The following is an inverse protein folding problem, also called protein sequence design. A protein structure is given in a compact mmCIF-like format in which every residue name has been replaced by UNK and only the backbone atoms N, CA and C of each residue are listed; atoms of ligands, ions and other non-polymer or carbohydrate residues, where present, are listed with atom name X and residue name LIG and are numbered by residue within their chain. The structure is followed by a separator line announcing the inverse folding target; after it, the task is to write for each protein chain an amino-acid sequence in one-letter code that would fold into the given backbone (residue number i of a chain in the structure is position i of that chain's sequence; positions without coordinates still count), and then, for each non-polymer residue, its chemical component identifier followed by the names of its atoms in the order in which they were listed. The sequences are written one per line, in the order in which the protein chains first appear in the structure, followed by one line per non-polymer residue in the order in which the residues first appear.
data_IF_776065891294
#
_entry.id   IF_776065891294
#
_cell.length_a   1.000
_cell.length_b   1.000
_cell.length_c   1.000
_cell.angle_alpha   90.00
_cell.angle_beta   90.00
_cell.angle_gamma   90.00
#
_symmetry.space_group_name_H-M   'P 1'
#
loop_
_entity.id
_entity.type
_entity.pdbx_description
1 polymer ?
#
# COMPACT_ATOMS: atom_id res chain seq x y z
N UNK A 1 7.62 -0.34 -8.04
CA UNK A 1 8.27 -0.52 -6.60
C UNK A 1 7.25 -1.69 -5.89
N UNK A 2 6.33 -1.26 -5.78
CA UNK A 2 5.42 -2.19 -4.79
C UNK A 2 5.38 -3.49 -5.03
N UNK A 3 5.00 -4.37 -6.19
CA UNK A 3 4.94 -5.66 -6.44
C UNK A 3 6.36 -6.40 -6.16
N UNK A 4 7.68 -5.81 -6.61
CA UNK A 4 8.63 -6.39 -6.40
C UNK A 4 9.03 -6.49 -4.88
N UNK A 5 9.03 -4.71 -4.09
CA UNK A 5 9.08 -5.60 -2.67
C UNK A 5 8.46 -6.46 -2.09
N UNK A 6 7.27 -7.03 -2.70
CA UNK A 6 5.65 -7.96 -2.08
C UNK A 6 6.94 -9.21 -2.52
N UNK A 7 6.84 -9.64 -3.49
CA UNK A 7 7.64 -11.06 -4.09
C UNK A 7 8.75 -11.29 -3.56
N UNK A 8 9.70 -10.33 -2.97
CA UNK A 8 10.76 -10.68 -2.24
C UNK A 8 10.21 -10.53 -0.98
N UNK A 9 8.94 -10.48 -0.23
CA UNK A 9 8.56 -10.85 1.12
C UNK A 9 8.64 -9.64 1.88
N UNK A 10 9.27 -8.59 1.54
CA UNK A 10 9.49 -7.50 2.42
C UNK A 10 8.23 -7.00 2.66
N UNK A 11 7.06 -6.91 4.07
CA UNK A 11 6.06 -6.18 4.47
C UNK A 11 6.20 -4.69 4.05
N UNK A 12 4.99 -4.88 2.95
CA UNK A 12 4.72 -3.73 2.40
C UNK A 12 3.40 -3.05 2.91
N UNK A 13 3.24 -1.37 2.91
CA UNK A 13 1.79 -0.50 2.94
C UNK A 13 1.75 0.30 1.11
N UNK A 14 0.64 0.34 1.14
CA UNK A 14 0.66 0.98 -0.17
C UNK A 14 -0.43 2.13 -0.03
N UNK A 15 -0.47 3.33 -0.70
CA UNK A 15 -1.50 4.24 -0.54
C UNK A 15 -2.09 4.23 -1.87
N UNK A 16 -3.61 4.05 -1.67
CA UNK A 16 -4.35 4.19 -3.18
C UNK A 16 -5.72 5.40 -2.90
N UNK A 17 -5.61 6.19 -4.28
CA UNK A 17 -7.00 7.22 -3.93
C UNK A 17 -7.34 6.89 -5.60
N UNK A 18 -7.39 6.93 -6.57
CA UNK A 18 -7.68 6.94 -7.71
C UNK A 18 -8.31 5.57 -8.55
N UNK A 19 -7.34 4.75 -8.15
CA UNK A 19 -7.06 3.24 -8.52
C UNK A 19 -7.82 2.27 -7.80
N UNK A 20 -7.57 1.12 -7.94
CA UNK A 20 -8.66 0.33 -7.06
C UNK A 20 -7.68 -0.88 -6.38
N UNK A 21 -7.12 -1.12 -5.19
CA UNK A 21 -6.06 -1.98 -4.63
C UNK A 21 -6.48 -3.17 -4.79
N UNK A 22 -7.74 -4.04 -5.04
CA UNK A 22 -8.15 -4.87 -5.12
C UNK A 22 -7.83 -5.44 -6.60
N UNK A 23 -7.24 -4.55 -7.55
CA UNK A 23 -6.90 -5.15 -9.21
C UNK A 23 -5.65 -4.51 -9.01
N UNK A 24 -5.07 -3.25 -8.55
CA UNK A 24 -3.39 -2.91 -8.74
C UNK A 24 -2.79 -2.92 -7.57
N UNK A 25 -3.28 -3.37 -6.08
CA UNK A 25 -2.65 -4.30 -4.56
C UNK A 25 -1.48 -5.08 -5.13
N UNK A 26 -0.14 -5.38 -4.13
CA UNK A 26 0.45 -6.51 -4.14
C UNK A 26 -0.91 -7.60 -3.15
N UNK A 27 0.03 -8.79 -4.21
CA UNK A 27 -0.59 -9.99 -3.79
C UNK A 27 0.56 -10.39 -2.55
N UNK A 28 -0.28 -10.98 -1.71
CA UNK A 28 0.10 -11.89 -0.83
C UNK A 28 0.28 -11.30 1.27
N UNK A 29 -0.06 -12.15 1.72
CA UNK A 29 -0.21 -11.50 3.13
C UNK A 29 0.44 -11.06 3.56
N UNK A 30 1.87 -10.25 3.41
CA UNK A 30 2.40 -9.43 4.18
C UNK A 30 2.57 -7.56 3.13
N UNK A 31 1.45 -7.56 2.72
CA UNK A 31 1.04 -6.27 2.18
C UNK A 31 -0.30 -5.46 2.70
N UNK A 32 -0.72 -4.31 3.08
CA UNK A 32 -1.42 -4.12 3.78
C UNK A 32 -2.00 -2.46 3.07
N UNK A 33 -3.24 -2.08 2.00
CA UNK A 33 -3.31 -1.26 1.91
C UNK A 33 -4.09 -0.02 2.08
N UNK A 34 -4.47 0.98 2.17
CA UNK A 34 -4.55 2.02 2.77
C UNK A 34 -5.18 3.41 1.53
N UNK A 35 -6.62 3.12 2.15
CA UNK A 35 -7.73 4.20 1.01
C UNK A 35 -8.73 4.84 2.12
N UNK A 36 -9.11 5.45 1.11
CA UNK A 36 -10.49 6.19 1.82
C UNK A 36 -11.83 5.71 0.52
N UNK A 37 -12.91 5.33 1.11
CA UNK A 37 -13.81 5.10 -0.16
C UNK A 37 -15.00 6.00 -0.08
N UNK A 38 -14.96 6.13 -1.07
CA UNK A 38 -15.93 7.98 -1.41
C UNK A 38 -16.78 7.38 -2.48
N UNK A 39 -18.02 8.35 -2.91
CA UNK A 39 -19.19 8.23 -3.80
C UNK A 39 -17.90 7.71 -4.90
N UNK A 40 -17.15 8.28 -5.30
CA UNK A 40 -16.59 8.46 -6.34
C UNK A 40 -15.15 7.42 -6.52
N UNK A 41 -15.08 6.31 -5.47
CA UNK A 41 -14.01 5.71 -4.99
C UNK A 41 -13.73 5.34 -6.57
N UNK A 42 -12.41 4.56 -6.99
CA UNK A 42 -11.54 3.97 -8.51
C UNK A 42 -12.30 4.78 -9.37
N UNK A 43 -12.17 6.21 -9.52
CA UNK A 43 -12.61 6.30 -11.05
C UNK A 43 -11.64 6.21 -12.00
N UNK A 44 -10.51 5.96 -11.92
CA UNK A 44 -9.47 6.30 -12.75
C UNK A 44 -8.72 7.34 -12.98
N UNK A 45 -9.39 8.60 -13.07
CA UNK A 45 -8.84 9.80 -13.65
C UNK A 45 -7.71 10.40 -13.45
N UNK A 46 -7.13 10.88 -14.30
CA UNK A 46 -6.09 11.65 -13.77
C UNK A 46 -5.86 13.13 -13.70
N UNK A 47 -7.18 13.84 -13.40
CA UNK A 47 -7.52 15.36 -13.06
C UNK A 47 -9.34 14.71 -12.59
N UNK A 48 -9.40 15.39 -11.81
CA UNK A 48 -10.38 14.81 -10.41
C UNK A 48 -11.39 15.88 -11.37
N UNK A 49 -12.88 15.69 -11.82
CA UNK A 49 -13.87 15.95 -12.19
C UNK A 49 -14.69 17.13 -11.05
N UNK A 50 -14.22 16.40 -9.69
CA UNK A 50 -15.24 17.36 -9.11
C UNK A 50 -13.89 18.63 -8.21
N UNK A 51 -13.06 18.75 -9.28
CA UNK A 51 -11.99 19.85 -8.60
C UNK A 51 -11.17 19.71 -7.40
N UNK A 52 -10.99 18.48 -6.69
CA UNK A 52 -10.91 18.11 -5.20
C UNK A 52 -9.70 16.74 -5.35
N UNK A 53 -9.14 16.25 -4.16
CA UNK A 53 -7.68 15.23 -4.50
C UNK A 53 -8.50 14.56 -2.82
N UNK A 54 -10.00 14.51 -3.38
CA UNK A 54 -10.36 13.60 -1.34
C UNK A 54 -9.75 12.08 -1.01
N UNK A 55 -9.74 11.80 -2.42
CA UNK A 55 -9.53 10.42 -2.22
C UNK A 55 -8.02 9.93 -1.89
N UNK A 56 -7.04 11.04 -1.99
CA UNK A 56 -5.77 11.03 -1.72
C UNK A 56 -5.53 12.07 -0.15
N UNK A 57 -6.38 12.94 -0.12
CA UNK A 57 -6.40 13.99 0.63
C UNK A 57 -6.38 13.16 2.14
N UNK A 58 -7.82 12.68 2.24
CA UNK A 58 -8.11 12.05 3.74
C UNK A 58 -7.18 10.87 3.99
N UNK A 59 -6.47 10.69 3.50
CA UNK A 59 -5.77 9.51 3.76
C UNK A 59 -4.65 10.09 4.57
N UNK A 60 -4.74 9.97 5.85
CA UNK A 60 -3.65 10.74 7.09
C UNK A 60 -2.28 9.94 7.41
N UNK A 61 -1.32 11.00 7.70
CA UNK A 61 -0.05 9.89 7.81
C UNK A 61 -0.27 9.12 9.13
N UNK A 62 -0.92 9.31 10.00
CA UNK A 62 -1.39 8.56 11.06
C UNK A 62 -1.77 7.20 10.82
N UNK A 63 -2.86 6.93 9.83
CA UNK A 63 -3.25 5.73 9.43
C UNK A 63 -2.50 4.58 8.76
N UNK A 64 -1.58 5.73 7.66
CA UNK A 64 -0.26 5.20 7.62
C UNK A 64 0.58 4.19 8.33
N UNK A 65 0.71 5.45 9.46
CA UNK A 65 1.78 4.70 10.26
C UNK A 65 1.53 3.42 11.01
N UNK A 66 0.04 3.67 11.27
CA UNK A 66 -0.86 2.00 12.09
C UNK A 66 -0.27 0.99 11.35
N UNK A 67 -0.81 1.21 9.76
CA UNK A 67 -0.71 0.22 9.42
C UNK A 67 0.66 -0.38 9.48
N UNK A 68 1.69 0.60 8.96
CA UNK A 68 3.28 0.15 9.51
C UNK A 68 3.62 -0.65 10.55
N UNK A 69 2.88 0.00 11.66
CA UNK A 69 2.96 -0.71 13.18
C UNK A 69 2.61 -2.68 12.99
N UNK A 70 1.76 -2.20 12.30
CA UNK A 70 0.84 -3.99 12.69
C UNK A 70 1.96 -4.75 11.69
N UNK A 71 2.68 -4.89 10.54
CA UNK A 71 3.27 -5.42 10.09
C UNK A 71 4.75 -5.02 11.03
N UNK A 72 4.65 -6.09 11.96
CA UNK A 72 5.61 -6.21 12.96
C UNK A 72 7.45 -6.39 11.60
N UNK A 73 8.05 -5.58 11.77
CA UNK A 73 9.11 -5.74 11.27
C UNK A 73 10.02 -6.81 11.81
N UNK A 74 10.27 -7.42 10.83
CA UNK A 74 10.81 -8.65 10.30
C UNK A 74 11.83 -9.17 11.46
N UNK A 75 11.72 -10.27 11.97
CA UNK A 75 13.02 -10.75 12.84
C UNK A 75 14.09 -10.77 11.75
N UNK A 76 15.66 -9.93 12.34
CA UNK A 76 16.97 -9.89 11.61
C UNK A 76 16.67 -11.05 10.97
N UNK A 77 17.00 -11.11 9.74
CA UNK A 77 17.75 -11.89 8.83
C UNK A 77 18.69 -12.40 9.31
N UNK A 78 18.63 -13.43 10.02
CA UNK A 78 19.79 -14.15 10.66
C UNK A 78 19.83 -15.09 9.27
N UNK A 79 21.07 -15.62 8.60
CA UNK A 79 21.77 -16.60 7.51
C UNK A 79 20.60 -16.92 6.96
N UNK A 80 21.59 -16.98 5.32
CA UNK A 80 21.48 -17.45 4.74
C UNK A 80 22.22 -16.63 3.27
N UNK A 81 23.46 -16.97 3.17
CA UNK A 81 24.20 -16.59 2.29
C UNK A 81 25.61 -17.49 2.59
N UNK A 82 25.28 -19.32 2.45
CA UNK A 82 26.68 -19.98 2.60
C UNK A 82 27.28 -19.70 1.03
N UNK A 83 28.40 -19.52 0.96
CA UNK A 83 29.47 -19.35 -0.16
C UNK A 83 29.43 -20.70 -0.79
N UNK A 84 28.87 -21.27 -1.98
CA UNK A 84 29.22 -22.47 -2.74
C UNK A 84 30.88 -22.13 -3.14
#
# INVERSE_FOLDING_TARGET
PLHLAAALGVPTVSIFGPTDPARNGAYGENHETVYKVLSCSFCWKKICPLGTQDCTKQVTANEVFEAVKGHRIIKKQASLIEPM
#
